data_IF_820524801206
#
_entry.id   IF_820524801206
#
_cell.length_a   1.000
_cell.length_b   1.000
_cell.length_c   1.000
_cell.angle_alpha   90.00
_cell.angle_beta   90.00
_cell.angle_gamma   90.00
#
_symmetry.space_group_name_H-M   'P 1'
#
loop_
_entity.id
_entity.type
_entity.pdbx_description
1 polymer ?
#
# COMPACT_ATOMS: atom_id res chain seq x y z
N UNK A 1 14.78 -0.98 -30.29
CA UNK A 1 14.61 -1.37 -28.74
C UNK A 1 16.53 -2.20 -28.17
N UNK A 2 16.93 -1.80 -27.96
CA UNK A 2 18.23 -2.24 -27.61
C UNK A 2 18.21 -3.95 -26.87
N UNK A 3 18.73 -4.88 -27.53
CA UNK A 3 18.57 -6.20 -26.30
C UNK A 3 19.64 -6.27 -25.70
N UNK A 4 19.75 -6.01 -24.58
CA UNK A 4 20.69 -6.71 -23.39
C UNK A 4 21.08 -7.89 -23.29
N UNK A 5 22.48 -8.63 -23.38
CA UNK A 5 23.04 -9.63 -22.74
C UNK A 5 23.29 -9.70 -21.55
N UNK A 6 23.31 -10.57 -20.61
CA UNK A 6 23.71 -10.37 -19.18
C UNK A 6 24.49 -11.85 -18.81
N UNK A 7 25.62 -12.01 -18.78
CA UNK A 7 26.46 -12.72 -18.58
C UNK A 7 27.02 -12.31 -17.00
N UNK A 8 26.22 -13.46 -15.73
CA UNK A 8 26.08 -13.63 -14.64
C UNK A 8 26.46 -15.13 -13.85
N UNK A 9 27.56 -15.18 -13.14
CA UNK A 9 28.13 -16.22 -12.26
C UNK A 9 26.66 -15.89 -10.84
N UNK A 10 26.20 -17.45 -10.71
CA UNK A 10 25.31 -17.25 -9.50
C UNK A 10 26.00 -18.15 -8.56
N UNK A 11 25.95 -17.55 -7.22
CA UNK A 11 26.46 -18.46 -6.15
C UNK A 11 25.81 -19.63 -5.46
N UNK A 12 26.12 -20.64 -5.14
CA UNK A 12 24.69 -21.95 -4.52
C UNK A 12 23.83 -21.52 -4.63
N UNK A 13 23.40 -20.58 -3.31
CA UNK A 13 22.21 -20.36 -3.08
C UNK A 13 21.00 -19.62 -4.21
N UNK A 14 21.95 -18.37 -4.64
CA UNK A 14 21.29 -18.38 -6.04
C UNK A 14 20.49 -19.22 -7.12
N UNK A 15 21.65 -20.25 -7.31
CA UNK A 15 21.74 -21.52 -8.20
C UNK A 15 20.61 -22.31 -7.96
N UNK A 16 20.51 -22.56 -6.26
CA UNK A 16 19.36 -23.59 -6.02
C UNK A 16 17.98 -22.82 -6.05
N UNK A 17 17.80 -21.27 -6.06
CA UNK A 17 17.00 -20.66 -5.99
C UNK A 17 15.95 -20.73 -7.34
N UNK A 18 16.83 -20.66 -8.19
CA UNK A 18 16.92 -20.67 -9.77
C UNK A 18 16.44 -22.02 -10.49
N UNK A 19 16.93 -22.68 -10.05
CA UNK A 19 16.30 -24.20 -9.57
C UNK A 19 14.78 -24.58 -9.38
N UNK A 20 14.89 -23.98 -7.81
CA UNK A 20 13.46 -24.47 -7.78
C UNK A 20 12.67 -23.63 -8.32
N UNK A 21 12.71 -22.27 -8.74
CA UNK A 21 11.97 -21.35 -9.30
C UNK A 21 11.48 -22.22 -11.27
N UNK A 22 12.66 -22.62 -11.66
CA UNK A 22 12.18 -23.54 -12.97
C UNK A 22 11.56 -24.96 -12.58
N UNK A 23 11.69 -25.24 -11.08
CA UNK A 23 10.56 -26.55 -11.26
C UNK A 23 9.54 -26.07 -10.89
N UNK A 24 9.36 -25.37 -10.01
CA UNK A 24 7.75 -24.67 -9.66
C UNK A 24 7.16 -23.68 -10.92
N UNK A 25 7.17 -23.46 -12.19
CA UNK A 25 7.22 -22.49 -12.73
C UNK A 25 6.71 -23.60 -13.93
N UNK A 26 6.87 -24.61 -13.89
CA UNK A 26 6.85 -25.76 -15.05
C UNK A 26 7.83 -26.59 -15.90
N UNK A 27 9.22 -26.23 -15.57
CA UNK A 27 10.32 -26.59 -16.19
C UNK A 27 10.85 -25.59 -17.98
N UNK A 28 10.65 -23.91 -17.09
CA UNK A 28 10.53 -23.21 -18.00
C UNK A 28 12.77 -23.20 -18.80
N UNK A 29 12.94 -22.39 -19.71
CA UNK A 29 14.80 -22.05 -19.65
C UNK A 29 14.21 -20.87 -19.06
N UNK A 30 15.95 -21.36 -18.69
CA UNK A 30 16.58 -20.21 -17.60
C UNK A 30 16.31 -18.87 -17.89
N UNK A 31 16.11 -18.74 -19.30
CA UNK A 31 15.90 -17.35 -19.67
C UNK A 31 14.25 -16.55 -19.20
N UNK A 32 13.58 -17.68 -19.52
CA UNK A 32 12.21 -17.50 -19.38
C UNK A 32 11.72 -17.37 -17.73
N UNK A 33 12.69 -17.79 -17.07
CA UNK A 33 12.48 -17.81 -15.36
C UNK A 33 13.08 -16.49 -14.95
N UNK A 34 13.98 -16.06 -15.44
CA UNK A 34 14.78 -14.80 -15.36
C UNK A 34 14.02 -13.57 -15.50
N UNK A 35 13.27 -14.07 -17.05
CA UNK A 35 12.34 -12.89 -17.03
C UNK A 35 11.41 -12.46 -16.34
N UNK A 36 11.02 -14.08 -16.35
CA UNK A 36 9.56 -13.88 -14.85
C UNK A 36 9.80 -13.45 -14.07
N UNK A 37 11.01 -13.40 -12.73
CA UNK A 37 11.45 -12.57 -11.89
C UNK A 37 11.68 -11.78 -11.87
N UNK A 38 12.71 -11.20 -13.10
CA UNK A 38 12.90 -9.83 -13.14
C UNK A 38 11.27 -8.29 -13.46
N UNK A 39 10.40 -9.25 -14.13
CA UNK A 39 9.18 -8.79 -14.42
C UNK A 39 8.27 -8.54 -13.14
N UNK A 40 8.49 -9.57 -12.19
CA UNK A 40 7.57 -9.41 -11.15
C UNK A 40 8.17 -8.71 -10.18
N UNK A 41 9.65 -8.70 -9.66
CA UNK A 41 10.44 -7.78 -8.84
C UNK A 41 10.15 -6.63 -9.47
N UNK A 42 10.55 -5.73 -10.63
CA UNK A 42 9.81 -4.49 -11.04
C UNK A 42 8.69 -3.94 -10.85
N UNK A 43 7.70 -4.92 -10.91
CA UNK A 43 6.05 -4.90 -10.95
C UNK A 43 5.51 -4.53 -9.31
N UNK A 44 6.48 -5.39 -8.69
CA UNK A 44 5.92 -5.20 -7.25
C UNK A 44 6.73 -3.49 -6.56
N UNK A 45 8.10 -2.97 -7.28
CA UNK A 45 8.59 -1.77 -7.14
C UNK A 45 7.62 -1.20 -7.36
N UNK A 46 7.30 -1.10 -8.45
CA UNK A 46 6.41 0.24 -9.10
C UNK A 46 4.88 0.29 -8.65
N UNK A 47 4.80 -0.96 -7.91
CA UNK A 47 3.12 -0.65 -7.60
C UNK A 47 3.70 -0.15 -6.05
N UNK A 48 4.38 -0.43 -5.33
CA UNK A 48 4.99 0.47 -4.15
C UNK A 48 5.36 1.60 -4.34
N UNK A 49 5.62 1.93 -5.29
CA UNK A 49 6.47 3.54 -5.47
C UNK A 49 4.61 4.34 -6.04
N UNK A 50 3.87 3.55 -6.66
CA UNK A 50 2.74 4.12 -7.12
C UNK A 50 2.03 4.38 -6.37
N UNK A 51 1.41 3.75 -5.07
CA UNK A 51 0.67 3.50 -4.04
C UNK A 51 1.64 4.26 -2.93
N UNK A 52 2.77 4.76 -2.77
CA UNK A 52 3.90 6.02 -1.83
C UNK A 52 2.71 6.88 -2.73
N UNK A 53 2.79 7.16 -4.12
CA UNK A 53 2.47 8.56 -4.95
C UNK A 53 1.01 8.69 -4.71
N UNK A 54 0.51 7.81 -4.48
CA UNK A 54 -1.27 7.65 -4.95
C UNK A 54 -1.71 8.16 -3.05
N UNK A 55 -1.11 7.89 -2.56
CA UNK A 55 -0.66 8.32 -0.87
C UNK A 55 -0.60 9.65 -0.48
N UNK A 56 0.59 10.30 -1.13
CA UNK A 56 0.66 11.46 -0.75
C UNK A 56 0.02 12.55 -1.74
N UNK A 57 -0.89 12.10 -3.06
CA UNK A 57 -1.81 12.83 -3.91
C UNK A 57 -3.23 13.24 -3.47
N UNK A 58 -3.51 12.13 -2.41
CA UNK A 58 -4.37 11.93 -1.70
C UNK A 58 -4.52 12.93 -0.58
N UNK A 59 -3.48 13.14 0.23
CA UNK A 59 -3.11 13.72 1.20
C UNK A 59 -3.13 15.11 1.04
N UNK A 60 -2.28 15.50 -0.20
CA UNK A 60 -2.33 17.01 -1.00
C UNK A 60 -3.83 17.52 -1.44
N UNK A 61 -4.60 17.18 -2.29
CA UNK A 61 -5.80 17.09 -2.84
C UNK A 61 -6.70 17.63 -1.35
N UNK A 62 -6.54 17.03 -0.24
CA UNK A 62 -7.35 17.12 0.65
C UNK A 62 -8.03 15.84 0.95
N UNK A 63 -8.23 14.99 -0.05
CA UNK A 63 -8.97 13.77 0.18
C UNK A 63 -9.04 13.17 1.13
N UNK A 64 -7.79 12.77 1.95
CA UNK A 64 -7.45 12.14 3.24
C UNK A 64 -6.67 12.87 4.16
N UNK A 65 -7.05 12.84 5.44
CA UNK A 65 -6.25 13.36 6.35
C UNK A 65 -6.90 15.30 6.57
N UNK A 66 -7.75 15.65 6.01
CA UNK A 66 -8.53 17.10 5.82
C UNK A 66 -9.07 17.39 6.86
N UNK A 67 -8.89 16.45 8.15
CA UNK A 67 -9.87 16.82 9.60
C UNK A 67 -8.28 16.72 10.51
N UNK A 68 -7.88 18.08 10.61
CA UNK A 68 -6.56 18.22 11.34
C UNK A 68 -6.52 18.05 12.88
N UNK A 69 -7.77 18.76 13.71
CA UNK A 69 -8.16 19.17 14.70
C UNK A 69 -9.21 17.74 15.45
N UNK A 70 -9.00 16.96 14.78
CA UNK A 70 -10.23 15.28 15.37
C UNK A 70 -9.35 14.75 16.40
N UNK A 71 -10.02 13.99 17.06
CA UNK A 71 -9.70 13.06 18.12
C UNK A 71 -9.30 12.10 17.02
N UNK A 72 -8.23 11.35 17.69
CA UNK A 72 -7.56 10.42 17.03
C UNK A 72 -8.34 8.71 16.64
N UNK A 73 -9.93 8.82 17.81
CA UNK A 73 -10.62 7.76 18.21
C UNK A 73 -11.82 8.07 16.83
N UNK A 74 -11.66 9.35 16.83
CA UNK A 74 -13.30 10.24 16.02
C UNK A 74 -14.16 8.77 15.13
N UNK A 75 -13.67 8.07 14.65
CA UNK A 75 -14.24 6.97 14.12
C UNK A 75 -14.88 6.39 14.58
N UNK A 76 -14.80 5.55 15.79
CA UNK A 76 -14.94 4.22 16.73
C UNK A 76 -16.07 5.18 17.50
N UNK A 77 -15.75 6.96 18.54
CA UNK A 77 -16.39 7.24 19.32
C UNK A 77 -17.47 8.69 18.53
N UNK A 78 -17.73 8.84 17.14
CA UNK A 78 -18.43 10.05 16.37
C UNK A 78 -19.72 10.08 17.48
N UNK A 79 -20.62 8.84 17.72
CA UNK A 79 -21.92 9.10 18.31
C UNK A 79 -21.72 10.26 19.49
N UNK A 80 -20.72 9.92 20.06
CA UNK A 80 -20.83 10.56 21.91
C UNK A 80 -19.66 11.68 21.33
N UNK A 81 -19.18 11.91 20.51
CA UNK A 81 -18.65 13.03 20.22
C UNK A 81 -19.84 13.95 20.07
N UNK A 82 -20.74 13.88 19.09
CA UNK A 82 -21.48 14.52 18.55
C UNK A 82 -22.62 14.27 19.35
N UNK A 83 -23.12 13.58 19.85
CA UNK A 83 -24.17 14.08 21.13
C UNK A 83 -23.84 15.17 22.15
N UNK A 84 -22.31 15.26 22.90
CA UNK A 84 -21.44 15.49 23.59
C UNK A 84 -21.87 17.27 22.91
N UNK A 85 -21.33 17.54 21.69
CA UNK A 85 -21.45 18.82 20.76
C UNK A 85 -22.94 19.42 20.85
N UNK A 86 -24.03 18.65 20.77
CA UNK A 86 -25.34 18.92 20.65
C UNK A 86 -25.78 19.14 21.59
N UNK A 87 -25.54 18.68 22.93
CA UNK A 87 -25.78 19.31 23.86
C UNK A 87 -25.08 20.57 24.83
N UNK A 88 -23.63 20.90 24.02
CA UNK A 88 -23.14 21.98 24.44
C UNK A 88 -23.70 22.95 23.34
N UNK A 89 -24.20 23.03 21.69
CA UNK A 89 -24.70 23.97 21.58
C UNK A 89 -26.49 24.12 21.67
N UNK A 90 -26.94 23.08 22.47
CA UNK A 90 -28.33 23.35 22.55
C UNK A 90 -28.41 22.79 24.06
N UNK A 91 -27.75 23.37 25.26
CA UNK A 91 -27.88 23.34 26.36
C UNK A 91 -28.83 23.24 26.66
N UNK A 92 -29.72 21.89 27.24
CA UNK A 92 -30.96 21.45 27.65
C UNK A 92 -31.79 22.44 27.51
N UNK A 93 -32.81 23.33 26.82
CA UNK A 93 -33.50 24.35 27.12
C UNK A 93 -34.64 23.81 28.20
N UNK A 94 -34.44 23.73 29.41
CA UNK A 94 -35.16 23.08 30.84
C UNK A 94 -36.40 24.25 30.77
N UNK A 95 -36.92 24.24 29.92
CA UNK A 95 -38.69 24.89 29.87
C UNK A 95 -39.37 24.17 31.17
N UNK A 96 -39.11 24.84 32.15
CA UNK A 96 -39.40 24.56 33.63
C UNK A 96 -41.10 24.63 32.83
N UNK A 97 -41.53 23.51 33.43
CA UNK A 97 -42.95 23.40 33.82
C UNK A 97 -43.27 22.22 35.00
#
# INVERSE_FOLDING_TARGET
MSEMRINARLDEQTARDLQFLREALGAKSITEVLKYSLQQAAQDLRDQARAKRQKQLWRDSGLIGCIKDGPEDLSVNYKQYVAESLDEKHPQDVSKK
#
